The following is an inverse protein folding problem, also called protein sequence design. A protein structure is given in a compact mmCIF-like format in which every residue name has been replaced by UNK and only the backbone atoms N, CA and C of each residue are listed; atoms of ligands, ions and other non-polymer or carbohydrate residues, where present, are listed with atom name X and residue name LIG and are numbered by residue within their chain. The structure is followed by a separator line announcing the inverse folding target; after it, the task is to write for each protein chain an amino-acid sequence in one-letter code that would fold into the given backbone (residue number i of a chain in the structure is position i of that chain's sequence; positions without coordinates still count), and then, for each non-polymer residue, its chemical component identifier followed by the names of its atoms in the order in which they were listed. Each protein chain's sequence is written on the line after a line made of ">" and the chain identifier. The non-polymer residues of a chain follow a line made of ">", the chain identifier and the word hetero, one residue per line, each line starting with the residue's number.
data_IF_844503778856
#
_entry.id   IF_844503778856
#
_cell.length_a   1.000
_cell.length_b   1.000
_cell.length_c   1.000
_cell.angle_alpha   90.00
_cell.angle_beta   90.00
_cell.angle_gamma   90.00
#
_symmetry.space_group_name_H-M   'P 1'
#
loop_
_entity.id
_entity.type
_entity.pdbx_description
1 polymer ?
#
# COMPACT_ATOMS: atom_id res chain seq x y z
N UNK A 1 3.18 2.16 4.55
CA UNK A 1 2.40 2.12 3.37
C UNK A 1 3.06 0.28 2.98
N UNK A 2 3.85 -0.21 2.16
CA UNK A 2 4.04 -1.25 2.16
C UNK A 2 4.04 -2.59 3.44
N UNK A 3 4.96 -2.03 4.51
CA UNK A 3 4.88 -2.78 6.15
C UNK A 3 3.41 -2.86 6.02
N UNK A 4 2.41 -1.86 6.54
CA UNK A 4 1.15 -1.67 6.78
C UNK A 4 0.51 -2.98 5.95
N UNK A 5 0.57 -2.63 4.65
CA UNK A 5 -0.08 -4.01 3.38
C UNK A 5 -0.02 -5.12 3.77
N UNK A 6 1.30 -5.66 3.92
CA UNK A 6 1.34 -7.56 4.79
C UNK A 6 1.16 -7.24 5.47
N UNK A 7 0.65 -6.61 6.76
CA UNK A 7 0.32 -7.10 7.65
C UNK A 7 -1.34 -7.54 7.39
N UNK A 8 -2.40 -6.09 7.20
CA UNK A 8 -2.94 -7.11 6.54
C UNK A 8 -3.32 -8.28 5.82
N UNK A 9 -2.82 -8.25 4.98
CA UNK A 9 -2.89 -9.14 3.79
C UNK A 9 -2.88 -10.53 4.71
N UNK A 10 -1.25 -10.41 5.66
CA UNK A 10 -1.55 -11.75 6.30
C UNK A 10 -2.97 -12.35 7.45
N UNK A 11 -3.59 -11.55 7.52
CA UNK A 11 -4.46 -11.77 8.23
C UNK A 11 -5.36 -13.46 7.73
N UNK A 12 -5.89 -13.75 8.85
CA UNK A 12 -7.35 -15.05 8.49
C UNK A 12 -8.15 -14.75 7.52
N UNK A 13 -8.71 -13.23 7.40
CA UNK A 13 -9.83 -12.91 6.52
C UNK A 13 -8.70 -12.65 4.42
N UNK A 14 -7.65 -12.38 4.87
CA UNK A 14 -6.76 -12.77 3.44
C UNK A 14 -5.99 -13.30 3.27
N UNK A 15 -5.09 -13.64 3.40
CA UNK A 15 -3.81 -14.84 2.88
C UNK A 15 -3.65 -15.38 3.58
N UNK A 16 -4.06 -15.39 5.16
CA UNK A 16 -4.05 -16.32 5.92
C UNK A 16 -2.64 -17.15 6.45
N UNK A 17 -1.50 -16.03 6.63
CA UNK A 17 -0.28 -16.66 6.32
C UNK A 17 0.09 -16.90 8.10
N UNK A 18 0.56 -17.67 7.86
CA UNK A 18 1.41 -18.03 9.60
C UNK A 18 2.63 -17.48 9.62
N UNK A 19 3.74 -17.19 8.96
CA UNK A 19 5.04 -16.71 8.34
C UNK A 19 5.30 -16.14 7.92
N UNK A 20 5.88 -14.92 7.56
CA UNK A 20 6.48 -13.87 6.69
C UNK A 20 8.25 -13.96 6.86
N UNK A 21 8.93 -13.94 5.85
CA UNK A 21 9.88 -14.56 6.15
C UNK A 21 11.01 -14.75 6.85
N UNK A 22 10.37 -15.84 7.53
CA UNK A 22 10.46 -17.04 8.37
C UNK A 22 10.00 -16.43 9.80
N UNK A 23 9.34 -15.72 10.09
CA UNK A 23 8.86 -15.22 11.31
C UNK A 23 7.71 -15.05 11.25
N UNK A 24 7.04 -15.42 12.59
CA UNK A 24 5.55 -15.39 12.99
C UNK A 24 4.76 -13.71 12.30
N UNK A 25 4.13 -13.56 11.57
CA UNK A 25 2.99 -12.96 11.23
C UNK A 25 3.07 -11.69 12.58
N UNK A 26 2.07 -10.93 12.39
CA UNK A 26 1.74 -10.40 13.48
C UNK A 26 0.04 -10.85 13.99
N UNK A 27 -0.26 -11.29 13.40
CA UNK A 27 -1.47 -12.25 13.97
C UNK A 27 -1.51 -13.32 14.61
N UNK A 28 -0.70 -13.70 14.35
CA UNK A 28 0.15 -15.33 14.98
C UNK A 28 1.21 -14.68 16.06
N UNK A 29 1.73 -13.90 16.13
CA UNK A 29 2.52 -13.03 17.21
C UNK A 29 1.91 -12.61 18.48
N UNK A 30 1.05 -11.61 18.03
CA UNK A 30 -0.15 -10.86 19.21
C UNK A 30 -1.45 -11.39 18.79
N UNK A 31 -2.10 -11.00 18.12
CA UNK A 31 -3.69 -11.41 17.85
C UNK A 31 -4.21 -10.50 16.79
N UNK A 32 -5.13 -10.83 15.75
CA UNK A 32 -5.94 -10.29 15.03
C UNK A 32 -6.16 -8.78 15.19
N UNK A 33 -6.52 -7.98 16.32
CA UNK A 33 -7.10 -6.55 16.76
C UNK A 33 -5.40 -5.33 16.66
N UNK A 34 -4.47 -6.45 17.29
CA UNK A 34 -3.38 -5.83 17.32
C UNK A 34 -2.98 -5.91 15.69
N UNK A 35 -3.15 -6.63 15.30
CA UNK A 35 -2.58 -6.59 13.67
C UNK A 35 -3.30 -5.64 13.05
N UNK A 36 -4.31 -5.40 12.52
CA UNK A 36 -5.41 -4.53 12.08
C UNK A 36 -4.93 -3.25 12.51
N UNK A 37 -4.68 -2.54 14.07
CA UNK A 37 -4.25 -1.49 14.36
C UNK A 37 -2.73 -1.23 14.36
N UNK A 38 -2.36 -2.37 14.31
CA UNK A 38 -0.72 -2.04 13.62
C UNK A 38 -0.59 -1.57 12.17
N UNK A 39 -1.61 -1.80 11.04
CA UNK A 39 -1.49 -1.26 10.13
C UNK A 39 -2.03 -0.44 10.23
N UNK A 40 -3.56 -0.06 10.51
CA UNK A 40 -3.75 1.16 10.54
C UNK A 40 -3.13 2.42 10.69
N UNK A 41 -2.30 2.19 12.09
CA UNK A 41 -1.18 3.20 12.60
C UNK A 41 -0.06 3.44 11.74
N UNK A 42 0.58 2.18 11.13
CA UNK A 42 1.68 2.31 9.71
C UNK A 42 1.02 3.04 8.81
N UNK A 43 -0.48 2.95 8.54
CA UNK A 43 -1.07 3.05 7.29
C UNK A 43 -0.65 5.31 7.31
N UNK A 44 -1.17 5.51 9.01
CA UNK A 44 -1.53 6.61 9.37
C UNK A 44 -0.33 7.60 9.33
N UNK A 45 1.12 6.75 10.08
CA UNK A 45 2.24 7.00 10.29
C UNK A 45 2.57 7.37 8.87
N UNK A 46 2.56 6.81 7.38
CA UNK A 46 3.52 7.09 6.73
C UNK A 46 2.79 8.63 6.03
N UNK A 47 1.81 9.24 6.16
CA UNK A 47 1.24 10.50 5.97
C UNK A 47 1.74 11.31 6.76
N UNK A 48 1.97 11.08 8.01
CA UNK A 48 2.10 12.28 9.06
C UNK A 48 3.56 12.03 8.63
N UNK A 49 4.66 11.28 8.53
CA UNK A 49 6.08 11.78 7.94
C UNK A 49 6.44 12.02 6.79
N UNK A 50 5.13 12.15 5.87
CA UNK A 50 5.81 12.74 4.24
C UNK A 50 5.41 14.26 4.56
N UNK A 51 4.33 14.69 5.89
CA UNK A 51 4.25 16.23 5.89
C UNK A 51 4.80 16.75 6.68
N UNK A 52 5.85 16.38 7.16
CA UNK A 52 6.70 16.81 8.18
C UNK A 52 7.72 17.64 7.48
N UNK A 53 8.15 19.20 7.93
CA UNK A 53 9.46 19.79 7.61
C UNK A 53 11.05 19.35 7.37
N UNK A 54 10.72 17.94 8.16
CA UNK A 54 11.88 17.55 7.63
C UNK A 54 12.31 16.87 6.08
N UNK A 55 10.81 16.46 5.10
CA UNK A 55 11.22 15.75 4.13
C UNK A 55 10.98 16.97 3.25
N UNK A 56 10.81 18.08 3.35
CA UNK A 56 11.13 19.27 2.11
C UNK A 56 10.73 20.55 2.91
N UNK A 57 11.86 21.85 2.67
CA UNK A 57 10.87 22.92 3.23
C UNK A 57 9.80 23.61 2.14
N UNK A 58 9.67 23.47 1.15
CA UNK A 58 8.26 23.71 0.27
C UNK A 58 7.55 23.20 1.28
N UNK A 59 6.47 23.40 1.20
CA UNK A 59 4.89 22.92 1.35
C UNK A 59 4.22 22.26 0.40
N UNK A 60 4.23 22.89 -0.68
CA UNK A 60 4.02 22.59 -2.05
C UNK A 60 4.66 21.06 -2.94
N UNK A 61 5.78 21.11 -2.28
CA UNK A 61 6.27 19.58 -2.66
C UNK A 61 5.82 18.90 -1.75
N UNK A 62 6.04 18.84 -0.52
CA UNK A 62 5.02 18.28 0.65
C UNK A 62 4.06 17.40 0.26
N UNK A 63 2.52 18.48 -0.01
CA UNK A 63 1.62 18.34 -0.73
C UNK A 63 1.52 17.33 -1.90
N UNK A 64 2.42 17.35 -3.10
CA UNK A 64 2.56 16.58 -4.36
C UNK A 64 2.52 14.98 -3.78
N UNK A 65 4.01 14.95 -2.46
CA UNK A 65 4.07 13.54 -2.25
C UNK A 65 3.04 12.96 -1.90
N UNK A 66 2.34 13.62 -0.53
CA UNK A 66 0.90 13.11 -0.12
C UNK A 66 0.53 12.72 -1.37
N UNK A 67 -0.28 13.82 -1.95
CA UNK A 67 -1.40 13.22 -2.86
C UNK A 67 -0.84 12.24 -4.00
N UNK A 68 0.44 12.62 -4.24
CA UNK A 68 1.07 11.57 -5.05
C UNK A 68 1.17 9.40 -4.19
N UNK A 69 1.31 9.75 -3.15
CA UNK A 69 1.47 8.39 -2.40
C UNK A 69 -0.28 7.76 -1.74
N UNK A 70 -1.04 9.01 -1.55
CA UNK A 70 -3.00 8.77 -1.48
C UNK A 70 -3.13 8.06 -2.52
N UNK A 71 -2.93 8.40 -3.95
CA UNK A 71 -3.23 7.76 -5.00
C UNK A 71 -2.90 6.62 -5.25
N UNK A 72 -1.52 6.44 -5.30
CA UNK A 72 -0.70 5.16 -5.18
C UNK A 72 -1.37 3.93 -4.22
N UNK A 73 -1.38 4.37 -3.07
CA UNK A 73 -2.17 3.28 -2.03
C UNK A 73 -3.57 2.92 -2.01
N UNK A 74 -4.45 3.73 -2.03
CA UNK A 74 -5.85 4.06 -2.14
C UNK A 74 -6.93 3.45 -3.31
N UNK A 75 -7.86 3.14 -3.65
CA UNK A 75 -8.63 2.50 -4.13
C UNK A 75 -8.10 2.29 -5.89
N UNK A 76 -7.09 3.54 -6.28
CA UNK A 76 -6.89 3.64 -7.71
C UNK A 76 -5.82 3.17 -8.13
N UNK A 77 -4.48 2.30 -6.85
CA UNK A 77 -4.01 1.53 -6.66
C UNK A 77 -3.63 0.78 -5.81
N UNK A 78 -2.73 0.21 -4.70
CA UNK A 78 -2.66 -0.76 -3.90
C UNK A 78 -3.76 -1.40 -4.00
N UNK A 79 -4.61 -0.70 -3.13
CA UNK A 79 -5.89 -1.33 -2.71
C UNK A 79 -6.84 -1.65 -3.60
N UNK A 80 -7.00 -1.04 -4.24
CA UNK A 80 -7.94 -1.79 -5.48
C UNK A 80 -7.30 -2.56 -6.22
N UNK A 81 -6.03 -2.61 -6.36
CA UNK A 81 -5.54 -4.16 -6.76
C UNK A 81 -5.42 -5.37 -5.94
N UNK A 82 -5.41 -5.30 -4.65
CA UNK A 82 -5.71 -5.73 -3.50
C UNK A 82 -6.96 -6.37 -4.00
N UNK A 83 -8.09 -5.82 -4.03
CA UNK A 83 -9.59 -6.54 -4.28
C UNK A 83 -9.60 -6.79 -5.69
N UNK A 84 -8.75 -6.97 -6.66
CA UNK A 84 -9.14 -7.85 -7.92
C UNK A 84 -8.24 -8.82 -7.67
N UNK A 85 -7.10 -8.77 -6.97
CA UNK A 85 -6.63 -9.92 -6.54
C UNK A 85 -7.81 -11.19 -5.70
N UNK A 86 -8.14 -10.90 -5.18
CA UNK A 86 -9.08 -11.34 -3.80
C UNK A 86 -10.38 -11.90 -4.78
N UNK A 87 -10.71 -11.41 -5.87
CA UNK A 87 -11.67 -11.48 -6.97
C UNK A 87 -11.13 -12.62 -7.74
N UNK A 88 -10.34 -12.29 -8.16
CA UNK A 88 -9.35 -13.31 -8.59
C UNK A 88 -9.16 -14.68 -8.20
N UNK A 89 -9.10 -14.73 -6.62
CA UNK A 89 -9.18 -15.69 -6.12
C UNK A 89 -10.92 -16.71 -5.91
N UNK A 90 -11.82 -15.89 -6.58
CA UNK A 90 -12.98 -16.40 -6.76
C UNK A 90 -13.87 -15.75 -5.18
N UNK A 91 -13.14 -15.31 -4.11
CA UNK A 91 -13.57 -14.54 -3.16
C UNK A 91 -15.06 -13.93 -3.10
N UNK A 92 -15.86 -13.38 -4.11
CA UNK A 92 -16.80 -12.71 -4.54
C UNK A 92 -17.68 -13.98 -5.71
N UNK A 93 -17.40 -14.78 -5.68
CA UNK A 93 -18.48 -15.60 -6.93
C UNK A 93 -17.88 -15.11 -8.40
N UNK A 94 -17.40 -14.46 -8.92
CA UNK A 94 -16.83 -13.98 -10.31
C UNK A 94 -16.44 -15.22 -10.97
N UNK A 95 -16.96 -14.92 -12.34
CA UNK A 95 -17.11 -15.87 -13.50
C UNK A 95 -16.44 -15.51 -14.26
N UNK A 96 -15.80 -14.45 -14.27
CA UNK A 96 -14.72 -14.20 -15.23
C UNK A 96 -12.91 -13.86 -14.29
N UNK A 97 -12.16 -13.91 -15.10
CA UNK A 97 -11.08 -14.01 -14.87
C UNK A 97 -10.46 -12.37 -14.81
N UNK A 98 -9.93 -12.37 -13.82
CA UNK A 98 -9.02 -10.70 -13.35
C UNK A 98 -7.95 -10.07 -14.64
N UNK A 99 -8.36 -9.29 -14.98
CA UNK A 99 -7.21 -8.72 -16.01
C UNK A 99 -5.92 -8.67 -14.85
N UNK A 100 -4.79 -9.71 -15.20
CA UNK A 100 -3.46 -9.81 -14.33
C UNK A 100 -2.77 -8.71 -14.75
N UNK A 101 -2.51 -7.89 -16.05
CA UNK A 101 -1.83 -6.66 -16.37
C UNK A 101 -2.24 -5.46 -15.29
N UNK A 102 -3.67 -5.42 -15.32
CA UNK A 102 -4.29 -4.34 -14.47
C UNK A 102 -3.77 -4.42 -12.95
N UNK A 103 -4.04 -5.75 -12.51
CA UNK A 103 -3.95 -6.04 -11.24
C UNK A 103 -2.49 -6.06 -10.74
N UNK A 104 -1.42 -6.59 -11.54
CA UNK A 104 0.02 -6.05 -11.20
C UNK A 104 -0.01 -4.73 -11.13
N UNK A 105 -0.10 -4.20 -12.18
CA UNK A 105 0.17 -2.62 -11.81
C UNK A 105 -0.11 -1.79 -10.63
N UNK A 106 -1.84 -2.28 -10.24
CA UNK A 106 -2.05 -1.76 -9.13
C UNK A 106 -1.39 -2.35 -7.41
N UNK A 107 -1.62 -3.42 -7.36
CA UNK A 107 -1.24 -4.39 -6.10
C UNK A 107 -0.06 -4.03 -6.23
N UNK A 108 0.88 -3.99 -6.80
CA UNK A 108 2.68 -3.77 -6.56
C UNK A 108 2.84 -2.90 -7.89
N UNK A 109 2.92 -2.24 -8.71
CA UNK A 109 2.84 -1.27 -9.49
C UNK A 109 3.12 0.33 -8.99
N UNK A 110 1.92 0.83 -8.68
CA UNK A 110 1.47 1.50 -8.18
C UNK A 110 2.13 2.16 -6.93
N UNK A 111 2.96 1.24 -6.07
CA UNK A 111 3.84 2.08 -5.08
C UNK A 111 5.12 1.89 -5.90
N UNK A 112 5.73 0.98 -6.34
CA UNK A 112 6.79 1.18 -7.29
C UNK A 112 7.49 2.49 -8.26
N UNK A 113 6.29 2.68 -8.90
CA UNK A 113 5.56 3.99 -9.37
C UNK A 113 5.87 5.32 -8.57
N UNK A 114 5.40 5.00 -7.31
CA UNK A 114 5.33 6.36 -6.24
C UNK A 114 7.02 6.08 -5.91
N UNK A 115 7.82 5.71 -5.70
CA UNK A 115 8.89 5.36 -5.53
C UNK A 115 9.85 6.54 -6.15
N UNK A 116 9.83 6.29 -7.60
CA UNK A 116 10.31 6.75 -8.77
C UNK A 116 9.64 8.12 -8.95
N UNK A 117 8.54 8.34 -8.64
CA UNK A 117 8.07 9.73 -8.79
C UNK A 117 8.14 10.73 -7.96
N UNK A 118 8.18 9.80 -6.36
CA UNK A 118 8.83 10.79 -5.51
C UNK A 118 10.07 11.44 -5.45
N UNK A 119 10.86 10.52 -5.80
CA UNK A 119 12.62 11.20 -6.64
C UNK A 119 12.27 12.74 -7.95
N UNK A 120 11.47 12.87 -8.32
CA UNK A 120 11.22 13.27 -9.14
C UNK A 120 10.54 14.92 -8.83
N UNK A 121 10.02 14.41 -7.97
CA UNK A 121 9.04 15.71 -7.26
C UNK A 121 9.58 16.35 -5.98
N UNK A 122 10.78 15.24 -5.16
CA UNK A 122 11.53 16.01 -4.76
C UNK A 122 12.64 16.83 -5.14
N UNK A 123 13.17 16.42 -6.40
CA UNK A 123 14.08 17.19 -7.61
C UNK A 123 13.75 18.16 -7.91
N UNK A 124 12.70 18.63 -8.18
CA UNK A 124 11.71 19.87 -8.68
C UNK A 124 11.74 19.35 -10.22
N UNK A 125 11.88 17.95 -10.75
CA UNK A 125 11.91 17.81 -12.12
C UNK A 125 10.41 18.42 -12.76
N UNK A 126 10.93 19.22 -14.30
CA UNK A 126 9.78 19.07 -14.85
C UNK A 126 9.14 17.70 -15.50
N UNK A 127 7.94 18.35 -16.25
CA UNK A 127 6.90 17.03 -16.39
C UNK A 127 7.90 16.17 -18.10
N UNK A 128 8.65 16.94 -18.54
CA UNK A 128 9.45 16.98 -20.02
C UNK A 128 10.77 16.63 -18.99
#
# INVERSE_FOLDING_TARGET
>A
IHCYSLIHDDLPSMDNSDLRRGRPTSHKKYDEATAILAGDGLLTLAFDIITRDAVHSDPAIRLALTRALARAAGIGGMVGGQIMDLAGEGRFGDPEPPDVAKLQQMKTGALLKYGCIAGAILGGASKE
#
